data_IF_080600871901
#
_entry.id   IF_080600871901
#
_cell.length_a   1.000
_cell.length_b   1.000
_cell.length_c   1.000
_cell.angle_alpha   90.00
_cell.angle_beta   90.00
_cell.angle_gamma   90.00
#
_symmetry.space_group_name_H-M   'P 1'
#
loop_
_entity.id
_entity.type
_entity.pdbx_description
1 polymer ?
#
# COMPACT_ATOMS: atom_id res chain seq x y z
N UNK A 1 16.86 7.96 -28.40
CA UNK A 1 16.88 8.08 -27.05
C UNK A 1 15.43 7.78 -26.62
N UNK A 2 14.76 7.20 -27.50
CA UNK A 2 13.39 6.13 -27.00
C UNK A 2 13.31 5.39 -26.75
N UNK A 3 14.54 4.53 -26.39
CA UNK A 3 14.40 2.75 -26.11
C UNK A 3 14.49 2.61 -25.03
N UNK A 4 15.10 3.24 -23.84
CA UNK A 4 15.15 3.22 -22.40
C UNK A 4 14.18 3.44 -21.58
N UNK A 5 13.33 4.72 -22.17
CA UNK A 5 12.24 4.75 -21.14
C UNK A 5 10.92 3.54 -20.64
N UNK A 6 10.71 3.77 -19.20
CA UNK A 6 9.70 3.11 -19.05
C UNK A 6 10.15 2.11 -17.39
N UNK A 7 10.14 1.02 -17.54
CA UNK A 7 10.38 0.24 -16.35
C UNK A 7 10.67 -1.47 -16.68
N UNK A 8 11.69 -1.65 -16.20
CA UNK A 8 12.73 -3.04 -16.71
C UNK A 8 12.96 -3.66 -15.25
N UNK A 9 12.55 -4.70 -15.24
CA UNK A 9 13.33 -6.21 -14.19
C UNK A 9 14.46 -5.78 -14.94
N UNK A 10 15.05 -6.51 -14.01
CA UNK A 10 17.02 -6.47 -14.25
C UNK A 10 16.83 -7.90 -13.28
N UNK A 11 17.24 -8.82 -14.26
CA UNK A 11 18.21 -10.14 -13.89
C UNK A 11 19.41 -10.18 -13.50
N UNK A 12 20.36 -10.94 -12.98
CA UNK A 12 21.96 -11.29 -12.73
C UNK A 12 21.81 -12.38 -14.16
N UNK A 13 23.08 -12.31 -14.68
CA UNK A 13 23.22 -13.18 -15.70
C UNK A 13 24.75 -13.81 -15.01
N UNK A 14 25.39 -12.96 -14.41
CA UNK A 14 26.85 -13.32 -14.18
C UNK A 14 27.91 -12.60 -13.65
N UNK A 15 28.73 -12.87 -13.53
CA UNK A 15 29.89 -12.05 -12.80
C UNK A 15 29.90 -12.38 -11.16
N UNK A 16 30.26 -10.93 -10.39
CA UNK A 16 30.21 -10.88 -9.04
C UNK A 16 29.12 -9.83 -8.31
N UNK A 17 27.63 -9.35 -9.36
CA UNK A 17 26.70 -8.82 -8.85
C UNK A 17 25.96 -9.86 -7.77
N UNK A 18 25.33 -9.14 -6.27
CA UNK A 18 24.63 -9.85 -5.39
C UNK A 18 23.26 -10.31 -6.58
N UNK A 19 22.45 -11.50 -5.67
CA UNK A 19 21.27 -11.57 -6.30
C UNK A 19 20.26 -10.32 -6.18
N UNK A 20 19.51 -10.16 -7.87
CA UNK A 20 19.06 -9.43 -8.21
C UNK A 20 17.38 -9.22 -8.39
N UNK A 21 17.16 -10.31 -7.37
CA UNK A 21 15.52 -10.54 -6.74
C UNK A 21 14.81 -8.84 -6.13
N UNK A 22 13.92 -9.02 -7.29
CA UNK A 22 12.91 -7.50 -7.24
C UNK A 22 13.64 -6.61 -7.91
N UNK A 23 15.11 -6.40 -8.53
CA UNK A 23 15.45 -5.62 -8.88
C UNK A 23 14.69 -4.53 -10.31
N UNK A 24 14.31 -3.21 -9.98
CA UNK A 24 13.80 -2.61 -11.11
C UNK A 24 14.53 -1.47 -11.44
N UNK A 25 14.79 -1.10 -12.90
CA UNK A 25 14.69 0.31 -13.22
C UNK A 25 14.01 1.07 -13.99
N UNK A 26 13.42 2.35 -13.44
CA UNK A 26 12.84 3.30 -13.70
C UNK A 26 13.51 4.33 -14.24
N UNK A 27 13.41 4.01 -15.75
CA UNK A 27 14.23 5.30 -16.47
C UNK A 27 13.12 6.18 -17.53
N UNK A 28 13.39 7.53 -17.32
CA UNK A 28 12.42 8.23 -18.17
C UNK A 28 13.37 9.91 -18.48
N UNK A 29 13.35 9.92 -19.82
CA UNK A 29 14.52 10.84 -20.62
C UNK A 29 16.12 10.30 -20.40
N UNK A 30 16.60 11.85 -19.23
CA UNK A 30 17.96 11.64 -18.81
C UNK A 30 18.28 11.05 -17.36
N UNK A 31 17.13 10.61 -16.77
CA UNK A 31 17.61 10.33 -15.25
C UNK A 31 16.72 8.49 -15.16
N UNK A 32 16.67 8.20 -14.21
CA UNK A 32 16.67 6.71 -14.11
C UNK A 32 16.82 6.55 -12.25
N UNK A 33 16.16 5.65 -12.07
CA UNK A 33 16.65 5.00 -10.60
C UNK A 33 16.75 3.53 -10.80
N UNK A 34 17.30 2.83 -10.02
CA UNK A 34 17.44 1.62 -9.57
C UNK A 34 16.68 1.31 -8.24
N UNK A 35 15.39 0.65 -7.98
CA UNK A 35 14.78 0.19 -6.79
C UNK A 35 15.25 -1.18 -6.14
N UNK A 36 15.61 -1.63 -5.20
CA UNK A 36 15.52 -3.14 -4.43
C UNK A 36 14.44 -3.24 -3.61
N UNK A 37 13.42 -4.01 -3.72
CA UNK A 37 12.10 -3.39 -3.03
C UNK A 37 11.95 -2.53 -2.37
N UNK A 38 11.93 -2.73 -0.66
CA UNK A 38 11.64 -1.67 0.16
C UNK A 38 12.93 -0.41 0.49
N UNK A 39 14.38 -0.71 -0.29
CA UNK A 39 14.92 0.65 -0.33
C UNK A 39 15.22 1.36 -0.52
N UNK A 40 15.59 2.49 -0.17
CA UNK A 40 15.60 3.88 -1.02
C UNK A 40 16.54 3.46 -2.60
N UNK A 41 15.76 4.26 -3.41
CA UNK A 41 15.91 4.05 -4.81
C UNK A 41 17.41 4.54 -4.94
N UNK A 42 18.37 4.05 -5.85
CA UNK A 42 19.58 4.85 -6.31
C UNK A 42 19.83 5.48 -7.27
N UNK A 43 19.57 6.51 -7.86
CA UNK A 43 19.27 7.49 -8.56
C UNK A 43 20.49 7.21 -9.76
N UNK A 44 20.31 7.57 -10.92
CA UNK A 44 21.02 7.47 -12.29
C UNK A 44 20.63 8.68 -13.20
N UNK A 45 21.97 9.07 -13.95
CA UNK A 45 21.92 9.72 -14.92
C UNK A 45 21.57 8.91 -16.05
N UNK A 46 21.26 9.18 -17.34
CA UNK A 46 21.41 8.41 -18.22
C UNK A 46 22.34 9.21 -19.69
N UNK A 47 23.27 8.29 -20.17
CA UNK A 47 24.26 8.94 -21.04
C UNK A 47 24.09 8.43 -21.92
N UNK A 48 23.57 8.15 -22.91
CA UNK A 48 23.19 7.19 -24.26
C UNK A 48 22.88 6.37 -23.84
N UNK A 49 23.75 4.97 -23.82
CA UNK A 49 23.80 3.58 -23.18
C UNK A 49 24.31 2.88 -21.72
N UNK A 50 24.48 4.45 -21.03
CA UNK A 50 25.39 4.47 -19.94
C UNK A 50 24.50 4.85 -18.81
N UNK A 51 24.30 4.32 -17.27
CA UNK A 51 23.62 4.60 -16.71
C UNK A 51 24.47 4.94 -15.58
N UNK A 52 24.24 6.28 -15.47
CA UNK A 52 25.77 6.68 -14.33
C UNK A 52 24.60 6.90 -12.77
N UNK A 53 25.24 6.30 -11.77
CA UNK A 53 25.28 6.53 -10.41
C UNK A 53 25.45 7.62 -9.66
N UNK A 54 24.50 8.08 -9.28
CA UNK A 54 24.95 9.31 -8.44
C UNK A 54 25.02 8.64 -6.88
N UNK A 55 25.99 9.93 -6.30
CA UNK A 55 26.15 10.04 -4.67
C UNK A 55 24.93 9.64 -4.36
N UNK A 56 25.15 8.22 -2.76
CA UNK A 56 26.66 7.99 -2.55
C UNK A 56 26.85 6.77 -3.44
N UNK A 57 26.77 6.38 -4.72
CA UNK A 57 27.13 5.18 -5.51
C UNK A 57 27.73 5.46 -6.70
N UNK A 58 28.49 7.04 -6.51
CA UNK A 58 29.06 7.24 -7.39
C UNK A 58 29.96 6.61 -7.69
N UNK A 59 30.74 6.41 -9.25
CA UNK A 59 31.46 5.80 -9.48
C UNK A 59 31.01 3.62 -9.86
N UNK A 60 29.88 3.89 -10.10
CA UNK A 60 29.29 2.50 -10.51
C UNK A 60 28.68 2.93 -11.74
N UNK A 61 28.49 2.54 -13.03
CA UNK A 61 28.11 2.74 -14.19
C UNK A 61 27.65 1.48 -14.69
N UNK A 62 26.36 1.56 -15.17
CA UNK A 62 26.15 0.50 -15.94
C UNK A 62 25.78 0.59 -17.48
N UNK A 63 26.80 -0.50 -18.07
CA UNK A 63 26.31 0.22 -19.43
C UNK A 63 25.28 -0.97 -19.89
N UNK A 64 24.53 -0.89 -21.12
CA UNK A 64 23.28 -1.45 -21.36
C UNK A 64 23.47 -1.51 -22.90
N UNK A 65 23.21 -2.54 -23.58
CA UNK A 65 22.96 -2.58 -24.91
C UNK A 65 21.69 -3.65 -25.53
N UNK A 66 21.26 -3.29 -26.83
CA UNK A 66 19.68 -3.60 -26.59
C UNK A 66 20.22 -4.96 -27.12
N UNK A 67 19.12 -6.03 -26.80
CA UNK A 67 18.95 -7.36 -26.79
C UNK A 67 17.19 -8.13 -27.45
N UNK A 68 17.19 -7.16 -28.53
CA UNK A 68 15.98 -7.37 -28.79
C UNK A 68 14.83 -6.57 -28.50
N UNK A 69 13.51 -6.69 -28.67
CA UNK A 69 12.47 -5.86 -28.29
C UNK A 69 12.05 -6.38 -26.90
N UNK A 70 12.42 -5.13 -26.00
CA UNK A 70 11.54 -4.83 -24.81
C UNK A 70 12.90 -5.45 -23.81
N UNK A 71 13.93 -5.71 -24.58
CA UNK A 71 15.39 -6.26 -23.56
C UNK A 71 16.38 -5.71 -24.17
N UNK A 72 17.48 -5.89 -23.11
CA UNK A 72 18.58 -5.07 -22.92
C UNK A 72 19.48 -6.15 -21.93
N UNK A 73 20.77 -6.34 -22.64
CA UNK A 73 21.69 -7.07 -21.93
C UNK A 73 22.97 -6.03 -21.30
N UNK A 74 23.36 -5.87 -20.25
CA UNK A 74 24.09 -5.30 -18.94
C UNK A 74 25.12 -5.43 -18.67
N UNK A 75 25.82 -4.39 -18.51
CA UNK A 75 27.35 -4.77 -17.81
C UNK A 75 27.57 -3.92 -16.79
N UNK A 76 27.71 -4.02 -15.81
CA UNK A 76 27.72 -2.99 -14.73
C UNK A 76 29.10 -3.21 -14.16
N UNK A 77 30.06 -1.94 -14.46
CA UNK A 77 31.31 -1.45 -13.78
C UNK A 77 31.38 -0.31 -12.64
N UNK A 78 32.63 -0.76 -12.22
CA UNK A 78 32.82 -0.24 -11.04
C UNK A 78 34.30 1.02 -11.05
N UNK A 79 34.20 2.06 -11.42
CA UNK A 79 35.56 2.48 -12.23
C UNK A 79 36.13 2.38 -13.02
N UNK A 80 35.48 2.08 -14.02
CA UNK A 80 35.63 1.67 -15.60
C UNK A 80 35.95 0.16 -15.42
N UNK A 81 36.03 -0.94 -14.62
CA UNK A 81 36.11 -2.50 -14.67
C UNK A 81 34.57 -2.88 -14.13
N UNK A 82 34.54 -3.69 -15.25
CA UNK A 82 33.60 -4.88 -15.70
C UNK A 82 33.88 -5.62 -14.09
N UNK A 83 32.47 -5.53 -13.39
CA UNK A 83 32.08 -6.77 -12.69
C UNK A 83 31.09 -7.58 -12.39
N UNK A 84 30.08 -7.58 -13.37
CA UNK A 84 28.98 -8.68 -13.28
C UNK A 84 28.16 -7.80 -14.67
N UNK A 85 27.67 -8.95 -15.13
CA UNK A 85 26.26 -8.89 -16.27
C UNK A 85 25.40 -9.43 -15.78
N UNK A 86 24.00 -8.52 -16.07
CA UNK A 86 23.11 -8.68 -16.21
C UNK A 86 22.05 -8.14 -17.52
N UNK A 87 20.34 -8.71 -17.53
CA UNK A 87 19.39 -8.39 -18.03
C UNK A 87 18.89 -7.74 -17.81
N UNK A 88 18.05 -6.85 -18.75
CA UNK A 88 16.86 -5.99 -18.59
C UNK A 88 15.41 -6.44 -19.49
N UNK A 89 14.39 -6.58 -19.20
CA UNK A 89 13.44 -6.71 -19.34
C UNK A 89 12.28 -5.59 -19.04
N UNK A 90 11.56 -5.34 -20.45
CA UNK A 90 10.16 -4.46 -20.04
C UNK A 90 9.47 -5.24 -18.93
N UNK A 91 9.10 -4.35 -17.90
CA UNK A 91 7.40 -4.58 -17.47
C UNK A 91 6.70 -3.96 -18.39
N UNK A 92 5.72 -4.56 -18.74
CA UNK A 92 4.81 -3.74 -19.47
C UNK A 92 3.44 -2.88 -18.37
N UNK A 93 2.95 -2.04 -19.08
CA UNK A 93 2.37 -1.06 -17.90
C UNK A 93 0.89 -1.92 -17.24
N UNK A 94 0.64 -2.78 -18.17
CA UNK A 94 -0.59 -3.68 -17.23
C UNK A 94 0.11 -4.57 -16.53
N UNK A 95 1.02 -5.21 -16.18
CA UNK A 95 2.15 -5.80 -15.16
C UNK A 95 2.36 -5.28 -14.15
N UNK A 96 2.57 -3.61 -14.60
CA UNK A 96 2.75 -2.64 -13.71
C UNK A 96 1.51 -2.72 -12.30
N UNK A 97 0.53 -2.13 -13.45
CA UNK A 97 -1.03 -2.46 -12.74
C UNK A 97 -1.35 -3.14 -11.85
N UNK A 98 -1.28 -4.45 -12.36
CA UNK A 98 -1.34 -5.57 -11.81
C UNK A 98 -1.06 -5.69 -10.87
N UNK A 99 0.52 -5.68 -10.25
CA UNK A 99 1.15 -5.60 -9.28
C UNK A 99 0.75 -4.71 -8.10
N UNK A 100 0.57 -3.70 -8.77
CA UNK A 100 -0.29 -1.83 -8.08
C UNK A 100 -1.73 -2.65 -7.34
N UNK A 101 -2.27 -3.60 -8.13
CA UNK A 101 -3.27 -3.55 -7.98
C UNK A 101 -3.20 -4.85 -6.72
N UNK A 102 -2.78 -5.54 -6.57
CA UNK A 102 -2.60 -6.65 -5.87
C UNK A 102 -1.78 -6.14 -4.50
N UNK A 103 -1.07 -5.14 -4.44
CA UNK A 103 -0.34 -4.59 -2.99
C UNK A 103 -1.93 -3.70 -2.38
N UNK A 104 -2.18 -2.77 -3.17
CA UNK A 104 -3.79 -2.36 -2.73
C UNK A 104 -4.73 -3.36 -1.88
N UNK A 105 -4.96 -4.52 -2.88
CA UNK A 105 -6.01 -5.47 -2.23
C UNK A 105 -5.35 -5.49 -0.59
N UNK A 106 -3.91 -5.85 -0.58
CA UNK A 106 -3.18 -6.56 0.11
C UNK A 106 -3.06 -5.15 1.89
N UNK A 107 -3.18 -4.03 1.41
CA UNK A 107 -3.04 -3.21 2.24
C UNK A 107 -4.79 -3.07 2.80
N UNK A 108 -5.56 -2.62 2.06
CA UNK A 108 -7.29 -3.05 1.83
C UNK A 108 -7.05 -4.13 3.17
N UNK A 109 -7.13 -5.60 2.90
CA UNK A 109 -7.29 -6.29 4.19
C UNK A 109 -6.14 -6.25 5.14
N UNK A 110 -5.24 -5.93 4.87
CA UNK A 110 -4.17 -5.75 6.46
C UNK A 110 -4.97 -4.38 7.16
N UNK A 111 -5.74 -3.24 6.79
CA UNK A 111 -6.66 -2.65 7.72
C UNK A 111 -7.81 -2.70 8.05
N UNK A 112 -8.29 -3.47 7.44
CA UNK A 112 -9.55 -4.59 7.68
C UNK A 112 -9.68 -5.11 9.27
N UNK A 113 -8.12 -5.70 8.93
CA UNK A 113 -7.69 -6.77 10.24
C UNK A 113 -6.91 -5.51 11.16
N UNK A 114 -6.76 -4.75 10.90
CA UNK A 114 -6.69 -3.53 12.07
C UNK A 114 -7.86 -2.87 12.65
N UNK A 115 -8.54 -2.55 12.25
CA UNK A 115 -10.35 -2.11 12.20
C UNK A 115 -11.06 -3.63 12.86
N UNK A 116 -10.92 -4.42 12.91
CA UNK A 116 -11.78 -5.64 13.75
C UNK A 116 -11.03 -5.42 14.62
N UNK A 117 -9.84 -5.53 15.19
CA UNK A 117 -9.08 -5.19 16.41
C UNK A 117 -9.62 -3.69 17.46
N UNK A 118 -9.57 -2.84 16.26
CA UNK A 118 -10.17 -1.74 17.08
C UNK A 118 -11.76 -1.80 17.31
N UNK A 119 -12.09 -2.36 16.96
CA UNK A 119 -13.88 -2.80 17.19
C UNK A 119 -14.20 -3.06 18.07
N UNK A 120 -13.28 -4.43 18.20
CA UNK A 120 -12.64 -5.26 19.19
C UNK A 120 -12.93 -4.35 20.85
N UNK A 121 -11.98 -3.68 20.94
CA UNK A 121 -11.93 -2.71 21.56
C UNK A 121 -12.79 -1.37 22.12
N UNK A 122 -13.40 -1.02 21.18
CA UNK A 122 -14.48 -0.18 21.25
C UNK A 122 -15.65 -0.83 21.54
N UNK A 123 -16.20 -1.78 21.75
CA UNK A 123 -17.53 -3.09 21.70
C UNK A 123 -16.86 -3.48 23.03
N UNK A 124 -16.09 -3.45 23.78
CA UNK A 124 -15.66 -3.86 24.78
C UNK A 124 -15.63 -2.48 25.91
N UNK A 125 -15.38 -1.31 25.48
CA UNK A 125 -15.36 -0.10 26.80
C UNK A 125 -16.41 0.47 26.23
N UNK A 126 -17.35 0.37 25.49
CA UNK A 126 -18.50 1.18 25.47
C UNK A 126 -19.73 0.81 26.37
N UNK A 127 -20.43 1.69 27.50
CA UNK A 127 -21.42 1.24 27.81
C UNK A 127 -23.25 1.91 27.24
N UNK A 128 -22.98 2.13 25.84
CA UNK A 128 -24.20 3.03 25.45
C UNK A 128 -24.46 1.32 24.45
N UNK A 129 -25.84 1.45 25.21
CA UNK A 129 -26.19 0.02 24.34
C UNK A 129 -26.62 0.25 22.69
N UNK A 130 -26.51 1.45 22.30
CA UNK A 130 -26.91 2.10 20.99
C UNK A 130 -25.99 2.27 19.95
N UNK A 131 -24.87 3.08 20.56
CA UNK A 131 -23.74 2.48 19.77
C UNK A 131 -23.08 1.25 19.86
N UNK A 132 -22.64 0.37 20.83
CA UNK A 132 -22.72 -0.81 20.93
C UNK A 132 -23.09 -1.54 20.08
N UNK A 133 -24.62 -1.53 19.85
CA UNK A 133 -25.18 -2.08 18.47
C UNK A 133 -24.71 -1.88 17.40
N UNK A 134 -24.75 -1.21 16.52
CA UNK A 134 -23.73 0.14 15.62
C UNK A 134 -22.55 -0.71 15.78
N UNK A 135 -21.64 -0.62 16.39
CA UNK A 135 -20.37 -1.07 16.43
C UNK A 135 -20.59 -2.94 16.14
N UNK A 136 -20.96 -3.28 16.91
CA UNK A 136 -21.28 -5.03 16.34
C UNK A 136 -21.44 -5.20 15.05
N UNK A 137 -22.56 -4.83 14.40
CA UNK A 137 -23.24 -4.81 13.02
C UNK A 137 -21.85 -4.57 12.31
N UNK A 138 -21.72 -3.43 12.26
CA UNK A 138 -20.09 -3.11 11.28
C UNK A 138 -18.57 -3.47 11.30
N UNK A 139 -18.78 -4.25 12.67
CA UNK A 139 -17.72 -5.84 12.98
C UNK A 139 -18.11 -6.83 11.94
N UNK A 140 -19.27 -6.92 11.77
CA UNK A 140 -19.49 -8.17 10.74
C UNK A 140 -19.62 -7.58 9.64
N UNK A 141 -19.94 -6.05 9.09
CA UNK A 141 -19.01 -6.00 7.82
C UNK A 141 -17.84 -5.61 7.52
N UNK A 142 -17.10 -5.18 8.39
CA UNK A 142 -15.37 -5.07 8.19
C UNK A 142 -14.87 -6.34 7.80
N UNK A 143 -15.65 -7.55 8.76
CA UNK A 143 -15.40 -9.49 8.44
C UNK A 143 -15.63 -9.89 7.44
N UNK A 144 -17.01 -9.33 6.95
CA UNK A 144 -16.72 -9.71 5.29
C UNK A 144 -16.31 -8.96 4.26
N UNK A 145 -15.86 -7.59 4.93
CA UNK A 145 -14.73 -7.05 3.49
C UNK A 145 -13.19 -7.44 3.67
N UNK A 146 -12.97 -7.92 4.90
CA UNK A 146 -11.33 -8.86 4.96
C UNK A 146 -11.53 -9.86 4.18
N UNK A 147 -12.40 -10.50 4.48
CA UNK A 147 -12.97 -11.99 3.26
C UNK A 147 -12.94 -11.40 2.14
N UNK A 148 -13.62 -10.80 1.45
CA UNK A 148 -14.13 -10.20 0.45
C UNK A 148 -12.03 -10.06 -0.37
N UNK A 149 -11.52 -9.15 0.29
CA UNK A 149 -10.11 -8.31 0.00
C UNK A 149 -9.05 -10.07 -0.13
N UNK A 150 -9.37 -11.03 0.96
CA UNK A 150 -8.23 -12.09 0.92
C UNK A 150 -9.04 -13.15 -0.10
N UNK A 151 -10.41 -13.14 -0.56
CA UNK A 151 -10.86 -13.43 -1.72
C UNK A 151 -10.36 -13.15 -3.22
N UNK A 152 -10.02 -11.66 -3.43
CA UNK A 152 -9.25 -10.97 -4.23
C UNK A 152 -8.00 -11.52 -4.43
N UNK A 153 -7.41 -11.33 -3.31
CA UNK A 153 -5.47 -11.31 -3.08
C UNK A 153 -5.69 -12.67 -3.97
N UNK A 154 -6.25 -13.70 -2.94
CA UNK A 154 -6.00 -15.03 -3.94
C UNK A 154 -6.61 -15.41 -5.33
N UNK A 155 -7.36 -14.63 -5.76
CA UNK A 155 -7.59 -14.50 -7.10
C UNK A 155 -6.74 -14.08 -8.33
N UNK A 156 -5.29 -13.17 -7.18
CA UNK A 156 -4.13 -13.01 -7.56
C UNK A 156 -2.98 -13.93 -7.52
N UNK A 157 -3.57 -15.16 -7.52
CA UNK A 157 -2.62 -16.46 -6.65
C UNK A 157 -1.60 -14.89 -5.85
N UNK A 158 -1.79 -14.36 -5.06
CA UNK A 158 -1.37 -13.59 -4.10
C UNK A 158 -1.81 -14.04 -2.52
N UNK A 159 -0.84 -14.04 -1.59
CA UNK A 159 -1.95 -14.27 -0.25
C UNK A 159 -1.70 -13.48 0.67
N UNK A 160 -2.27 -13.09 1.81
CA UNK A 160 -1.75 -11.89 2.70
C UNK A 160 -0.78 -11.82 3.30
N UNK A 161 0.25 -10.96 3.64
CA UNK A 161 1.63 -10.72 4.08
C UNK A 161 2.96 -11.68 3.16
N UNK A 162 2.42 -11.80 1.61
CA UNK A 162 3.48 -12.34 0.47
C UNK A 162 3.93 -10.82 0.37
N UNK A 163 3.32 -9.49 -0.16
CA UNK A 163 3.44 -8.93 0.24
C UNK A 163 4.37 -8.01 0.49
N UNK A 164 5.67 -8.16 0.83
CA UNK A 164 6.39 -7.80 1.70
C UNK A 164 6.57 -5.90 1.80
N UNK A 165 6.15 -5.15 1.13
CA UNK A 165 5.42 -3.66 1.21
C UNK A 165 4.16 -3.16 1.84
N UNK A 166 3.21 -4.02 2.48
CA UNK A 166 2.19 -3.60 2.61
C UNK A 166 2.37 -2.81 4.22
N UNK A 167 3.03 -3.10 4.91
CA UNK A 167 3.30 -2.03 6.18
C UNK A 167 3.63 -0.61 5.76
N UNK A 168 3.11 0.06 4.97
CA UNK A 168 3.11 1.25 3.93
C UNK A 168 2.80 2.73 4.95
N UNK A 169 2.31 3.73 4.62
CA UNK A 169 2.02 4.72 5.15
C UNK A 169 0.51 4.78 6.21
N UNK A 170 -0.37 3.95 5.47
CA UNK A 170 -1.38 2.97 6.07
C UNK A 170 -1.51 2.71 7.26
N UNK A 171 -0.25 1.29 7.85
CA UNK A 171 -0.17 0.90 8.48
C UNK A 171 0.57 2.07 10.25
N UNK A 172 1.08 2.58 9.76
CA UNK A 172 1.73 3.94 10.19
C UNK A 172 1.02 4.60 10.63
N UNK A 173 -0.13 4.75 10.45
CA UNK A 173 -1.35 6.18 10.38
C UNK A 173 -1.87 4.91 11.56
N UNK A 174 -2.62 4.26 11.19
CA UNK A 174 -3.16 3.20 12.38
C UNK A 174 -2.30 2.82 13.35
N UNK A 175 -1.25 2.80 13.39
CA UNK A 175 -0.60 2.47 14.79
C UNK A 175 -0.66 4.08 15.55
N UNK A 176 -0.60 4.70 15.09
CA UNK A 176 -1.19 6.13 15.57
C UNK A 176 -1.91 6.24 16.35
N UNK A 177 -3.34 5.67 15.52
CA UNK A 177 -4.59 5.74 16.05
C UNK A 177 -4.92 5.06 17.32
N UNK A 178 -3.85 3.49 17.26
CA UNK A 178 -3.81 2.51 18.19
C UNK A 178 -2.90 2.35 19.49
N UNK A 179 -2.05 3.23 19.25
CA UNK A 179 -0.85 3.72 20.76
C UNK A 179 -1.11 4.55 21.70
N UNK A 180 -2.90 5.22 21.52
CA UNK A 180 -3.19 6.05 22.51
C UNK A 180 -3.67 5.59 23.30
N UNK A 181 -4.45 4.45 23.99
CA UNK A 181 -4.91 3.94 25.09
C UNK A 181 -4.26 4.64 26.58
N UNK A 182 -5.15 5.71 26.72
CA UNK A 182 -5.31 6.24 27.98
C UNK A 182 -7.33 6.21 28.23
N UNK A 183 -7.82 6.79 29.72
CA UNK A 183 -8.55 6.34 30.55
C UNK A 183 -9.83 7.36 29.78
N UNK A 184 -10.15 7.70 28.59
CA UNK A 184 -11.26 8.14 28.66
C UNK A 184 -11.48 7.94 27.40
N UNK A 185 -12.94 6.92 27.29
CA UNK A 185 -13.10 5.54 26.47
C UNK A 185 -14.35 6.47 25.16
N UNK A 186 -14.98 7.27 25.25
CA UNK A 186 -16.00 7.48 24.64
C UNK A 186 -15.70 8.67 23.67
N UNK A 187 -15.49 9.67 23.95
CA UNK A 187 -15.12 11.11 23.17
C UNK A 187 -14.36 10.25 22.54
N UNK A 188 -12.80 9.57 22.52
CA UNK A 188 -11.50 9.34 22.11
C UNK A 188 -12.16 7.85 21.10
N UNK A 189 -12.81 7.00 21.29
CA UNK A 189 -13.30 5.96 20.64
C UNK A 189 -13.64 7.04 19.00
N UNK A 190 -14.91 7.91 19.45
CA UNK A 190 -15.83 8.17 18.49
C UNK A 190 -14.74 9.24 17.51
N UNK A 191 -13.59 10.00 17.68
CA UNK A 191 -12.81 10.50 17.33
C UNK A 191 -11.72 9.60 16.09
N UNK A 192 -11.86 8.74 16.86
CA UNK A 192 -10.29 7.76 16.36
C UNK A 192 -11.51 6.47 15.52
N UNK A 193 -12.66 6.56 15.65
CA UNK A 193 -13.64 5.33 14.81
C UNK A 193 -13.74 6.43 13.61
N UNK A 194 -14.35 7.73 13.71
CA UNK A 194 -14.55 8.84 12.74
C UNK A 194 -13.25 8.52 11.61
N UNK A 195 -12.18 8.91 12.16
CA UNK A 195 -10.87 8.80 11.37
C UNK A 195 -10.62 7.91 10.64
N UNK A 196 -10.95 6.85 11.59
CA UNK A 196 -10.77 5.35 10.65
C UNK A 196 -11.93 5.59 9.48
N UNK A 197 -13.25 5.99 9.65
CA UNK A 197 -13.71 5.71 8.34
C UNK A 197 -13.39 6.39 7.19
N UNK A 198 -12.95 7.50 7.55
CA UNK A 198 -12.46 8.38 6.53
C UNK A 198 -10.92 7.90 5.38
N UNK A 199 -10.32 7.21 6.22
CA UNK A 199 -9.20 6.24 6.13
C UNK A 199 -9.65 5.12 4.59
N UNK A 200 -11.06 4.47 5.85
CA UNK A 200 -10.83 3.33 4.43
C UNK A 200 -11.89 3.85 3.38
N UNK A 201 -12.96 4.66 3.48
CA UNK A 201 -13.39 5.66 2.04
C UNK A 201 -12.21 6.09 1.82
N UNK A 202 -11.03 6.66 1.76
CA UNK A 202 -9.90 7.38 0.77
C UNK A 202 -9.20 5.75 0.00
N UNK A 203 -9.21 4.92 1.16
CA UNK A 203 -8.37 3.50 0.58
C UNK A 203 -8.83 2.38 -0.40
N UNK A 204 -10.35 2.55 -0.38
CA UNK A 204 -11.36 2.22 -1.10
C UNK A 204 -11.84 2.87 -2.47
N UNK A 205 -11.64 4.02 -2.48
CA UNK A 205 -12.03 5.08 -3.43
C UNK A 205 -10.88 5.15 -4.30
N UNK A 206 -9.74 4.92 -3.74
CA UNK A 206 -8.36 4.85 -4.72
C UNK A 206 -8.07 3.10 -5.26
N UNK A 207 -8.54 2.08 -4.53
CA UNK A 207 -8.51 0.32 -4.87
C UNK A 207 -9.86 0.59 -6.00
N UNK A 208 -10.68 0.52 -5.93
CA UNK A 208 -11.40 1.12 -7.18
C UNK A 208 -11.24 1.90 -8.11
N UNK A 209 -10.54 2.81 -8.08
CA UNK A 209 -9.86 3.32 -9.68
C UNK A 209 -9.23 2.85 -10.04
N UNK A 210 -8.23 2.03 -9.02
CA UNK A 210 -6.55 1.11 -9.97
C UNK A 210 -7.34 -0.15 -10.15
N UNK A 211 -8.22 -0.96 -9.50
CA UNK A 211 -8.93 -2.08 -10.37
C UNK A 211 -9.80 -1.94 -11.50
N UNK A 212 -10.45 -0.60 -11.61
CA UNK A 212 -10.51 -0.25 -13.35
C UNK A 212 -10.17 -0.07 -13.80
N UNK A 213 -8.77 0.53 -13.87
CA UNK A 213 -7.58 0.71 -14.43
C UNK A 213 -6.54 -0.73 -15.37
N UNK A 214 -6.77 -1.34 -14.38
CA UNK A 214 -6.30 -2.99 -14.38
C UNK A 214 -7.39 -3.71 -15.27
N UNK A 215 -8.85 -3.40 -15.65
CA UNK A 215 -9.11 -4.12 -15.70
C UNK A 215 -10.27 -5.36 -14.68
N UNK A 216 -9.67 -4.92 -13.40
CA UNK A 216 -10.36 -6.09 -12.41
C UNK A 216 -11.78 -5.18 -12.59
N UNK A 217 -12.76 -5.82 -12.59
CA UNK A 217 -14.14 -4.98 -12.46
C UNK A 217 -14.84 -5.56 -11.14
N UNK A 218 -14.30 -6.99 -10.79
CA UNK A 218 -14.98 -7.73 -9.41
C UNK A 218 -14.21 -7.01 -8.00
N UNK A 219 -12.98 -6.78 -8.39
CA UNK A 219 -12.50 -6.27 -7.74
C UNK A 219 -13.35 -4.84 -7.00
N UNK A 220 -13.24 -4.04 -8.33
CA UNK A 220 -13.65 -2.76 -8.54
C UNK A 220 -15.16 -2.81 -7.64
N UNK A 221 -15.76 -3.36 -8.26
CA UNK A 221 -17.29 -3.58 -7.77
C UNK A 221 -17.25 -3.83 -6.17
N UNK A 222 -16.20 -5.26 -5.65
CA UNK A 222 -16.70 -5.27 -3.97
C UNK A 222 -15.22 -3.44 -3.58
N UNK A 223 -14.75 -3.15 -4.15
CA UNK A 223 -14.09 -1.93 -3.37
C UNK A 223 -15.48 -0.64 -3.36
N UNK A 224 -16.47 -0.59 -4.29
CA UNK A 224 -17.37 0.35 -4.04
C UNK A 224 -18.77 -0.09 -3.14
N UNK A 225 -18.63 -1.40 -3.21
CA UNK A 225 -20.03 -1.51 -2.07
C UNK A 225 -19.27 -1.60 -0.57
N UNK A 226 -17.77 -1.66 -0.32
CA UNK A 226 -17.79 -1.62 0.71
C UNK A 226 -17.43 -0.47 1.43
N UNK A 227 -17.05 0.58 0.12
CA UNK A 227 -17.28 1.97 0.37
C UNK A 227 -18.44 2.52 0.33
N UNK A 228 -19.70 2.29 0.19
CA UNK A 228 -21.02 2.51 0.79
C UNK A 228 -21.22 2.34 2.28
N UNK A 229 -20.47 1.13 3.02
CA UNK A 229 -20.56 0.95 4.10
C UNK A 229 -20.10 1.71 4.73
N UNK A 230 -19.07 1.71 4.62
CA UNK A 230 -17.80 2.48 5.39
C UNK A 230 -18.76 4.44 5.55
N UNK A 231 -18.75 4.72 4.38
CA UNK A 231 -19.58 6.23 4.36
C UNK A 231 -20.98 5.34 5.41
N UNK A 232 -21.52 4.73 5.22
CA UNK A 232 -22.72 5.09 6.53
C UNK A 232 -22.12 4.68 7.93
N UNK A 233 -21.24 4.18 8.34
CA UNK A 233 -20.43 3.78 9.72
C UNK A 233 -19.96 5.17 9.91
N UNK A 234 -19.53 6.46 8.85
CA UNK A 234 -18.64 7.88 8.89
C UNK A 234 -20.01 8.71 9.25
N UNK A 235 -21.41 8.54 8.94
CA UNK A 235 -22.74 9.00 8.88
C UNK A 235 -23.08 8.81 10.62
N UNK A 236 -23.02 7.68 10.79
CA UNK A 236 -23.83 7.22 12.28
C UNK A 236 -22.63 8.03 13.16
N UNK A 237 -21.03 7.81 12.79
CA UNK A 237 -20.35 8.50 13.88
C UNK A 237 -20.96 10.25 13.55
N UNK A 238 -21.44 11.16 13.00
CA UNK A 238 -21.44 12.01 12.71
C UNK A 238 -22.45 12.91 13.63
N UNK A 239 -23.74 11.68 13.34
CA UNK A 239 -25.10 12.09 13.84
C UNK A 239 -25.09 12.09 15.37
N UNK A 240 -23.91 10.95 15.30
CA UNK A 240 -24.10 11.06 17.51
C UNK A 240 -22.81 11.99 18.13
N UNK A 241 -22.44 12.81 17.75
CA UNK A 241 -21.25 13.84 18.09
C UNK A 241 -21.75 14.32 19.68
N UNK A 242 -23.10 14.95 19.50
CA UNK A 242 -23.38 15.20 20.89
C UNK A 242 -23.60 13.96 21.89
N UNK A 243 -23.77 13.10 21.39
CA UNK A 243 -23.95 12.14 22.93
C UNK A 243 -22.57 11.59 22.97
N UNK A 244 -21.69 11.48 21.97
CA UNK A 244 -20.36 11.36 22.80
C UNK A 244 -19.86 12.33 23.49
N UNK A 245 -20.08 13.26 23.14
CA UNK A 245 -19.94 14.77 23.92
C UNK A 245 -20.24 14.43 25.77
N UNK A 246 -21.51 13.93 25.61
CA UNK A 246 -22.11 13.85 26.61
C UNK A 246 -21.68 12.81 27.39
N UNK A 247 -21.40 11.41 26.48
CA UNK A 247 -20.81 10.29 27.32
C UNK A 247 -19.29 10.85 27.94
N UNK A 248 -18.83 11.39 27.62
CA UNK A 248 -16.80 11.98 27.68
C UNK A 248 -17.30 12.45 28.74
N UNK A 249 -18.04 13.35 28.77
CA UNK A 249 -18.18 14.65 30.07
C UNK A 249 -18.52 13.45 31.67
N UNK A 250 -19.61 13.00 31.03
CA UNK A 250 -20.20 11.83 32.24
C UNK A 250 -19.20 10.76 32.64
N UNK A 251 -17.89 10.65 31.80
CA UNK A 251 -16.80 9.61 32.36
C UNK A 251 -15.93 10.56 33.32
N UNK A 252 -15.78 11.65 32.80
CA UNK A 252 -15.04 12.79 34.11
C UNK A 252 -15.94 12.96 35.41
N UNK A 253 -17.11 12.77 35.23
CA UNK A 253 -18.26 12.50 36.66
C UNK A 253 -18.66 14.42 36.09
N UNK A 254 -19.18 14.79 35.30
CA UNK A 254 -19.76 15.70 35.08
C UNK A 254 -21.10 15.58 34.42
N UNK A 255 -22.22 16.31 35.00
CA UNK A 255 -23.68 15.68 34.96
C UNK A 255 -23.65 16.80 33.91
N UNK A 256 -24.24 16.50 32.71
CA UNK A 256 -24.83 17.82 31.40
C UNK A 256 -26.07 17.23 30.87
#
# INVERSE_FOLDING_TARGET
MAGLDGVWEVERTGGALPPLVGCRKRIGGSRGTTVFGALPGMPFDVRGNELHYRAPFAGFVDVVEPDGPDRYRGRATFRGYSFGEFAMRRISVADDLQAQLVKHIDEAYAMEQNVLRMLDGMISTTDDPEIKRELQQHKLETQQHADRMEKRLRAHDASPSMVKEAGGVVGALMKSVLDMARPEKAGRNARDGYATEHLEIASYELLARIADRAGDEETAAAARDILEDEQKMALTFERNWDRFAELSLQEQGISV
#
